data_IF_276928762649
#
_entry.id   IF_276928762649
#
_cell.length_a   1.000
_cell.length_b   1.000
_cell.length_c   1.000
_cell.angle_alpha   90.00
_cell.angle_beta   90.00
_cell.angle_gamma   90.00
#
_symmetry.space_group_name_H-M   'P 1'
#
loop_
_entity.id
_entity.type
_entity.pdbx_description
1 polymer ?
#
# COMPACT_ATOMS: atom_id res chain seq x y z
N UNK A 1 54.73 -6.35 -23.43
CA UNK A 1 54.29 -7.70 -23.41
C UNK A 1 53.01 -7.76 -23.25
N UNK A 2 52.09 -7.49 -24.34
CA UNK A 2 50.69 -7.16 -23.88
C UNK A 2 49.65 -8.35 -24.03
N UNK A 3 48.95 -8.48 -22.98
CA UNK A 3 47.50 -9.21 -23.35
C UNK A 3 46.58 -8.67 -22.92
N UNK A 4 45.96 -8.12 -24.57
CA UNK A 4 44.96 -7.71 -24.61
C UNK A 4 43.53 -8.65 -24.23
N UNK A 5 42.74 -8.31 -23.59
CA UNK A 5 41.54 -9.29 -23.16
C UNK A 5 40.29 -8.30 -23.74
N UNK A 6 39.98 -8.20 -24.71
CA UNK A 6 38.58 -7.61 -25.22
C UNK A 6 37.69 -8.70 -24.81
N UNK A 7 36.93 -7.56 -23.71
CA UNK A 7 36.03 -8.29 -23.13
C UNK A 7 34.50 -7.83 -23.88
N UNK A 8 33.28 -8.67 -24.37
CA UNK A 8 32.45 -8.02 -25.10
C UNK A 8 31.38 -7.33 -24.43
N UNK A 9 31.67 -5.83 -24.59
CA UNK A 9 30.16 -5.08 -23.88
C UNK A 9 28.73 -5.34 -24.37
N UNK A 10 28.09 -5.97 -23.06
CA UNK A 10 26.28 -6.22 -23.17
C UNK A 10 25.76 -5.13 -23.78
N UNK A 11 25.14 -5.75 -25.23
CA UNK A 11 24.43 -4.89 -25.81
C UNK A 11 23.04 -4.80 -25.10
N UNK A 12 22.66 -3.66 -24.53
CA UNK A 12 21.18 -3.19 -23.84
C UNK A 12 20.85 -3.39 -25.25
N UNK A 13 20.01 -4.90 -25.37
CA UNK A 13 18.24 -5.20 -25.56
C UNK A 13 17.44 -4.69 -25.17
N UNK A 14 17.36 -3.06 -25.70
CA UNK A 14 15.98 -1.92 -25.11
C UNK A 14 15.03 -3.04 -25.81
N UNK A 15 14.46 -4.06 -24.80
CA UNK A 15 13.11 -4.36 -24.59
C UNK A 15 12.24 -3.24 -24.66
N UNK A 16 11.04 -3.46 -26.07
CA UNK A 16 10.32 -2.89 -25.64
C UNK A 16 9.33 -3.10 -24.53
N UNK A 17 9.16 -2.17 -23.81
CA UNK A 17 8.26 -2.48 -22.26
C UNK A 17 7.10 -2.70 -22.82
N UNK A 18 6.49 -3.44 -23.24
CA UNK A 18 5.30 -4.07 -23.71
C UNK A 18 4.23 -2.88 -22.27
N UNK A 19 3.18 -1.87 -23.21
CA UNK A 19 2.21 -1.22 -22.10
C UNK A 19 1.77 -1.87 -21.35
N UNK A 20 2.04 -1.78 -19.91
CA UNK A 20 1.26 -2.73 -19.17
C UNK A 20 -0.25 -2.33 -19.03
N UNK A 21 -1.01 -3.54 -19.07
CA UNK A 21 -3.00 -3.38 -18.90
C UNK A 21 -2.86 -3.63 -17.47
N UNK A 22 -4.72 -3.30 -17.08
CA UNK A 22 -4.15 -4.10 -15.57
C UNK A 22 -5.16 -5.29 -16.20
N UNK A 23 -4.64 -6.47 -15.06
CA UNK A 23 -5.24 -7.48 -15.21
C UNK A 23 -6.46 -8.20 -14.60
N UNK A 24 -7.18 -8.72 -14.95
CA UNK A 24 -8.56 -9.43 -14.59
C UNK A 24 -8.13 -10.04 -13.30
N UNK A 25 -9.77 -9.86 -12.16
CA UNK A 25 -9.82 -9.68 -10.80
C UNK A 25 -9.43 -11.38 -10.61
N UNK A 26 -9.30 -12.54 -11.84
CA UNK A 26 -9.01 -13.49 -11.44
C UNK A 26 -7.50 -14.21 -11.35
N UNK A 27 -6.73 -12.84 -12.41
CA UNK A 27 -5.42 -13.29 -12.78
C UNK A 27 -4.78 -12.37 -11.16
N UNK A 28 -5.36 -11.39 -10.72
CA UNK A 28 -4.81 -10.85 -9.55
C UNK A 28 -5.20 -11.66 -8.24
N UNK A 29 -6.07 -12.32 -8.17
CA UNK A 29 -6.69 -13.06 -7.08
C UNK A 29 -5.35 -14.42 -6.70
N UNK A 30 -4.89 -15.31 -8.15
CA UNK A 30 -3.84 -15.80 -8.24
C UNK A 30 -2.81 -15.12 -7.41
N UNK A 31 -2.49 -14.51 -7.52
CA UNK A 31 -1.29 -13.76 -6.87
C UNK A 31 -1.26 -14.25 -5.29
N UNK A 32 -1.84 -14.27 -4.52
CA UNK A 32 -2.16 -14.35 -3.32
C UNK A 32 -2.44 -16.04 -2.89
N UNK A 33 -2.12 -16.77 -3.81
CA UNK A 33 -1.70 -18.20 -3.59
C UNK A 33 -0.05 -19.00 -3.88
N UNK A 34 0.50 -17.45 -3.71
CA UNK A 34 1.97 -17.60 -4.14
C UNK A 34 2.51 -16.64 -2.68
N UNK A 35 2.07 -16.95 -1.54
CA UNK A 35 2.12 -16.50 -0.11
C UNK A 35 3.70 -16.20 -0.24
N UNK A 36 4.45 -15.16 0.48
CA UNK A 36 5.52 -14.51 0.71
C UNK A 36 6.18 -14.53 2.11
N UNK A 37 4.81 -13.72 2.42
CA UNK A 37 4.95 -12.72 3.61
C UNK A 37 4.53 -13.81 5.07
N UNK A 38 4.96 -12.86 6.23
CA UNK A 38 4.51 -12.85 7.61
C UNK A 38 2.86 -13.04 8.16
N UNK A 39 2.90 -13.68 8.93
CA UNK A 39 1.52 -13.52 9.64
C UNK A 39 1.73 -12.56 10.89
N UNK A 40 2.53 -11.93 11.30
CA UNK A 40 3.00 -11.47 12.44
C UNK A 40 1.64 -10.14 12.87
N UNK A 41 2.15 -9.86 13.98
CA UNK A 41 0.73 -9.08 14.30
C UNK A 41 1.44 -7.31 13.50
N UNK A 42 2.75 -7.33 13.14
CA UNK A 42 2.69 -5.79 12.26
C UNK A 42 4.24 -6.28 11.75
N UNK A 43 4.28 -5.57 10.31
CA UNK A 43 5.04 -5.62 9.35
C UNK A 43 5.56 -4.51 8.92
N UNK A 44 7.03 -4.43 8.61
CA UNK A 44 6.90 -3.39 7.76
C UNK A 44 6.72 -3.52 6.27
N UNK A 45 6.18 -3.53 5.35
CA UNK A 45 5.50 -3.43 3.81
C UNK A 45 5.99 -2.35 2.99
N UNK A 46 6.69 -1.20 3.51
CA UNK A 46 7.37 -0.21 2.95
C UNK A 46 8.10 0.61 3.90
N UNK A 47 9.41 1.51 3.09
CA UNK A 47 9.82 2.30 3.85
C UNK A 47 9.39 2.90 5.04
N UNK A 48 8.88 3.30 6.47
CA UNK A 48 8.03 3.85 7.07
C UNK A 48 6.61 3.50 7.43
N UNK A 49 5.93 2.37 6.10
CA UNK A 49 4.76 1.98 6.60
C UNK A 49 5.14 0.63 7.26
N UNK A 50 4.20 0.82 8.14
CA UNK A 50 3.86 -0.59 9.03
C UNK A 50 2.57 -0.98 8.67
N UNK A 51 2.32 -2.40 8.48
CA UNK A 51 0.77 -2.98 8.38
C UNK A 51 0.23 -3.93 8.70
N UNK A 52 -0.42 -3.85 9.71
CA UNK A 52 -0.87 -4.52 11.38
C UNK A 52 -2.30 -4.88 12.13
N UNK A 53 -2.56 -5.68 12.99
CA UNK A 53 -3.49 -6.05 13.46
C UNK A 53 -4.00 -4.98 14.42
N UNK A 54 -4.92 -5.57 14.96
CA UNK A 54 -6.28 -4.82 16.25
C UNK A 54 -4.96 -4.55 17.28
N UNK A 55 -4.28 -6.62 18.00
CA UNK A 55 -3.35 -6.32 18.66
C UNK A 55 -2.36 -5.70 18.56
N UNK A 56 -1.62 -5.17 17.69
CA UNK A 56 -0.59 -4.19 17.99
C UNK A 56 -1.27 -2.71 18.08
N UNK A 57 -2.24 -2.48 17.30
CA UNK A 57 -2.85 -1.75 17.82
C UNK A 57 -3.27 -1.30 18.85
N UNK A 58 -3.22 -1.90 19.70
CA UNK A 58 -3.55 -2.15 21.21
C UNK A 58 -2.27 -2.26 21.92
N UNK A 59 -0.89 -2.18 21.66
CA UNK A 59 0.33 -2.57 21.75
C UNK A 59 1.03 -1.18 21.89
N UNK A 60 0.80 -0.50 22.93
CA UNK A 60 1.57 1.01 23.16
C UNK A 60 2.80 0.62 23.05
N UNK A 61 3.50 -0.37 23.89
CA UNK A 61 4.61 -0.91 23.95
C UNK A 61 5.03 -0.89 22.31
N UNK A 62 4.49 -2.12 21.64
CA UNK A 62 5.01 -2.11 20.30
C UNK A 62 5.02 -1.36 19.56
N UNK A 63 3.75 0.34 19.43
CA UNK A 63 4.02 1.20 18.69
C UNK A 63 5.22 2.25 19.13
N UNK A 64 4.89 2.41 20.43
CA UNK A 64 6.36 3.17 20.71
C UNK A 64 7.83 2.69 20.29
N UNK A 65 7.79 1.05 20.35
CA UNK A 65 9.24 1.08 20.17
C UNK A 65 9.69 0.82 18.49
N UNK A 66 8.77 0.55 17.56
CA UNK A 66 8.72 0.97 15.89
C UNK A 66 9.10 2.48 15.90
N UNK A 67 8.60 3.74 16.96
CA UNK A 67 8.49 4.71 17.10
C UNK A 67 7.37 5.63 15.96
N UNK A 68 6.47 4.89 16.00
CA UNK A 68 4.90 5.34 15.53
C UNK A 68 4.69 6.66 15.63
N UNK A 69 4.80 7.52 14.78
CA UNK A 69 4.16 8.69 14.85
C UNK A 69 2.39 8.80 14.22
N UNK A 70 1.97 8.09 13.35
CA UNK A 70 1.12 8.26 13.13
C UNK A 70 0.02 7.05 12.54
N UNK A 71 -1.34 7.22 12.98
CA UNK A 71 -2.00 5.85 12.82
C UNK A 71 -2.98 6.30 12.25
N UNK A 72 -3.28 5.31 10.89
CA UNK A 72 -4.57 5.02 10.11
C UNK A 72 -5.68 3.72 10.45
N UNK A 73 -6.51 4.18 11.45
CA UNK A 73 -7.38 2.74 11.53
C UNK A 73 -8.09 2.53 10.72
N UNK A 74 -8.28 1.61 9.79
CA UNK A 74 -8.98 0.96 8.51
C UNK A 74 -10.25 0.62 9.17
N UNK A 75 -10.53 -0.03 10.67
CA UNK A 75 -11.81 -0.59 10.82
C UNK A 75 -12.32 0.47 12.33
N UNK A 76 -12.04 1.72 12.19
CA UNK A 76 -12.88 2.46 12.92
C UNK A 76 -13.84 2.41 13.59
N UNK A 77 -14.37 3.11 14.38
CA UNK A 77 -15.98 3.09 15.11
C UNK A 77 -16.77 2.39 16.42
N UNK A 78 -17.48 2.26 17.15
CA UNK A 78 -18.15 1.98 18.28
C UNK A 78 -18.13 0.12 18.51
N UNK A 79 -18.75 -0.02 17.20
CA UNK A 79 -18.92 -1.38 16.75
C UNK A 79 -17.78 -2.05 16.21
N UNK A 80 -16.81 -1.37 16.22
CA UNK A 80 -15.36 -2.10 15.48
C UNK A 80 -14.60 -1.73 16.60
N UNK A 81 -12.60 -1.03 16.09
CA UNK A 81 -11.69 -1.44 16.76
C UNK A 81 -11.44 -0.17 17.09
N UNK A 82 -12.17 0.26 18.33
CA UNK A 82 -12.76 1.43 18.91
C UNK A 82 -11.31 1.61 19.85
N UNK A 83 -10.38 2.27 19.46
CA UNK A 83 -9.49 2.94 19.74
C UNK A 83 -9.52 3.99 19.98
N UNK A 84 -9.79 4.91 18.71
CA UNK A 84 -9.68 6.45 17.85
C UNK A 84 -8.53 7.19 18.81
N UNK A 85 -7.91 8.40 18.35
CA UNK A 85 -7.06 9.10 18.76
C UNK A 85 -6.88 9.08 20.56
N UNK A 86 -8.23 9.14 21.63
CA UNK A 86 -7.65 8.99 22.71
C UNK A 86 -7.08 7.95 23.53
N UNK A 87 -7.16 7.17 22.72
CA UNK A 87 -6.20 5.60 23.43
C UNK A 87 -4.74 5.99 23.02
N UNK A 88 -4.39 6.73 22.06
CA UNK A 88 -3.35 7.21 22.07
C UNK A 88 -2.67 8.13 22.32
N UNK A 89 -3.46 9.04 23.41
CA UNK A 89 -3.30 10.43 23.84
C UNK A 89 -1.28 10.40 24.29
N UNK A 90 -1.04 10.00 24.77
CA UNK A 90 0.38 9.53 25.98
C UNK A 90 1.41 9.63 24.96
N UNK A 91 1.21 8.89 23.80
CA UNK A 91 1.85 8.78 22.70
C UNK A 91 1.99 9.44 21.48
N UNK A 92 1.50 10.47 21.98
CA UNK A 92 1.55 12.47 20.79
C UNK A 92 1.34 11.78 18.94
N UNK A 93 0.57 10.41 19.03
CA UNK A 93 -0.32 10.05 17.73
C UNK A 93 -0.96 10.98 17.12
N UNK A 94 -0.78 11.07 16.00
CA UNK A 94 -2.01 12.03 14.89
C UNK A 94 -2.90 10.68 14.41
N UNK A 95 -4.12 10.52 14.60
CA UNK A 95 -5.03 9.57 14.09
C UNK A 95 -5.89 10.07 13.03
N UNK A 96 -5.85 8.73 12.27
CA UNK A 96 -6.84 9.01 11.24
C UNK A 96 -8.11 7.82 11.13
N UNK A 97 -9.17 8.01 11.21
CA UNK A 97 -10.00 7.00 11.69
C UNK A 97 -10.95 6.37 10.44
N UNK A 98 -10.72 5.52 9.41
CA UNK A 98 -12.10 5.02 8.80
C UNK A 98 -12.83 3.89 9.37
N UNK A 99 -14.06 4.22 9.47
CA UNK A 99 -15.35 3.40 9.50
C UNK A 99 -15.49 2.42 8.46
N UNK A 100 -15.13 1.07 8.33
CA UNK A 100 -14.90 0.09 7.32
C UNK A 100 -15.49 -1.19 7.38
N UNK A 101 -16.25 -1.55 7.10
CA UNK A 101 -16.45 -3.06 7.15
C UNK A 101 -15.76 -3.98 5.97
N UNK A 102 -15.27 -5.37 6.37
CA UNK A 102 -14.49 -5.88 6.15
C UNK A 102 -15.29 -7.00 5.17
N UNK A 103 -16.15 -5.79 4.34
CA UNK A 103 -17.30 -6.61 3.08
C UNK A 103 -17.12 -6.32 1.46
N UNK A 104 -17.35 -7.34 0.58
CA UNK A 104 -17.50 -7.37 -0.72
C UNK A 104 -17.87 -6.20 -1.38
N UNK A 105 -19.33 -5.71 -0.42
CA UNK A 105 -20.03 -4.70 -1.34
C UNK A 105 -19.72 -3.43 -0.63
N UNK A 106 -19.23 -3.14 0.79
CA UNK A 106 -18.65 -1.82 1.04
C UNK A 106 -17.74 -0.96 0.01
N UNK A 107 -18.22 0.02 0.02
CA UNK A 107 -17.35 1.17 -0.74
C UNK A 107 -16.25 1.63 0.20
N UNK A 108 -15.37 0.98 -0.45
CA UNK A 108 -13.99 1.86 0.52
C UNK A 108 -13.05 2.93 -0.46
N UNK A 109 -13.64 2.60 -1.60
CA UNK A 109 -12.96 3.90 -2.55
C UNK A 109 -12.69 5.07 -2.49
N UNK A 110 -13.68 5.77 -1.47
CA UNK A 110 -14.12 6.72 -1.17
C UNK A 110 -12.91 7.29 -0.20
N UNK A 111 -12.08 6.28 0.11
CA UNK A 111 -11.28 6.73 1.57
C UNK A 111 -9.80 6.55 0.86
N UNK A 112 -9.72 5.95 -0.80
CA UNK A 112 -9.01 5.84 -1.30
C UNK A 112 -7.28 6.60 -1.38
N UNK A 113 -7.70 8.83 -1.49
CA UNK A 113 -7.32 9.67 -1.57
C UNK A 113 -6.73 10.06 -0.27
N UNK A 114 -7.76 10.13 0.62
CA UNK A 114 -7.37 10.88 1.95
C UNK A 114 -6.86 10.21 2.68
N UNK A 115 -7.24 8.93 2.37
CA UNK A 115 -6.44 7.56 3.21
C UNK A 115 -4.86 8.14 2.72
N UNK A 116 -4.82 7.48 1.53
CA UNK A 116 -3.20 7.97 0.55
C UNK A 116 -2.54 9.14 1.06
N UNK A 117 -3.21 10.60 1.09
CA UNK A 117 -2.84 11.33 1.46
C UNK A 117 -2.65 11.92 3.19
N UNK A 118 -3.11 11.30 3.67
CA UNK A 118 -2.59 11.03 5.35
C UNK A 118 -1.05 10.41 5.40
N UNK A 119 -1.54 8.88 4.27
CA UNK A 119 0.11 8.44 4.67
C UNK A 119 1.05 9.27 3.96
N UNK A 120 0.72 9.94 3.00
CA UNK A 120 1.75 10.83 2.19
C UNK A 120 2.21 11.83 2.90
N UNK A 121 1.44 12.66 3.69
CA UNK A 121 1.87 13.31 4.85
C UNK A 121 2.91 13.15 5.35
N UNK A 122 2.23 12.24 6.39
CA UNK A 122 3.40 11.37 7.31
C UNK A 122 4.61 11.59 7.12
N UNK A 123 4.81 10.74 5.81
CA UNK A 123 6.14 10.10 5.35
C UNK A 123 6.79 11.08 5.47
N UNK A 124 6.36 12.92 4.83
CA UNK A 124 6.79 13.91 4.74
C UNK A 124 7.24 14.81 5.64
N UNK A 125 7.06 14.41 6.70
CA UNK A 125 7.46 14.86 8.05
C UNK A 125 8.62 13.89 8.76
N UNK A 126 9.87 15.13 9.21
CA UNK A 126 10.72 14.42 9.74
C UNK A 126 10.69 13.32 10.99
N UNK A 127 11.52 12.24 10.35
CA UNK A 127 10.89 11.07 11.31
C UNK A 127 9.42 10.16 11.58
N UNK A 128 8.47 10.69 10.53
CA UNK A 128 7.50 10.14 10.22
C UNK A 128 7.54 8.54 9.86
N UNK A 129 6.25 7.64 10.74
CA UNK A 129 6.43 6.34 10.63
C UNK A 129 4.79 6.28 10.74
N UNK A 130 4.26 5.55 9.71
CA UNK A 130 2.69 5.25 9.65
C UNK A 130 2.15 3.90 9.77
N UNK A 131 1.41 3.70 10.79
CA UNK A 131 0.92 2.32 10.97
C UNK A 131 -0.51 2.41 10.83
N UNK A 132 -0.61 1.52 9.68
CA UNK A 132 -2.27 1.39 9.01
C UNK A 132 -2.68 -0.14 9.73
N UNK A 133 -3.70 0.00 10.22
CA UNK A 133 -4.21 -1.62 10.56
C UNK A 133 -5.49 -1.87 10.43
N UNK A 134 -6.51 -2.91 10.47
CA UNK A 134 -7.57 -2.99 10.70
C UNK A 134 -7.67 -4.05 11.63
N UNK A 135 -8.85 -5.06 11.65
CA UNK A 135 -8.97 -6.56 12.43
C UNK A 135 -7.93 -7.03 12.42
N UNK A 136 -7.27 -7.55 10.91
CA UNK A 136 -6.22 -8.76 11.00
C UNK A 136 -5.14 -8.22 10.27
N UNK A 137 -5.18 -7.08 9.48
CA UNK A 137 -3.98 -6.54 8.82
C UNK A 137 -4.19 -7.23 7.48
N UNK A 138 -5.42 -7.64 7.09
CA UNK A 138 -4.92 -8.36 5.52
C UNK A 138 -5.93 -7.78 4.59
N UNK A 139 -6.95 -7.60 4.61
CA UNK A 139 -7.87 -6.80 4.17
C UNK A 139 -8.31 -5.43 3.88
N UNK A 140 -8.86 -4.88 4.67
CA UNK A 140 -9.13 -3.09 4.62
C UNK A 140 -7.69 -2.59 4.76
N UNK A 141 -7.06 -2.71 5.59
CA UNK A 141 -5.82 -2.02 5.58
C UNK A 141 -4.66 -1.94 4.78
N UNK A 142 -4.30 -3.69 4.02
CA UNK A 142 -3.72 -3.54 3.25
C UNK A 142 -4.22 -3.12 2.23
N UNK A 143 -5.67 -2.80 1.63
CA UNK A 143 -6.10 -2.01 0.39
C UNK A 143 -5.84 -0.44 0.51
N UNK A 144 -6.00 0.13 1.69
CA UNK A 144 -5.93 1.76 1.82
C UNK A 144 -4.00 1.71 1.39
N UNK A 145 -3.01 0.56 1.92
CA UNK A 145 -1.74 0.64 1.75
C UNK A 145 -1.66 0.51 0.15
N UNK A 146 -1.97 -0.45 -0.60
CA UNK A 146 -2.24 -0.72 -1.65
C UNK A 146 -2.44 0.71 -2.77
N UNK A 147 -3.54 1.05 -2.40
CA UNK A 147 -4.35 2.50 -2.87
C UNK A 147 -2.90 3.75 -2.81
N UNK A 148 -2.31 3.96 -1.58
CA UNK A 148 -1.14 4.70 -1.51
C UNK A 148 0.13 4.62 -2.58
N UNK A 149 0.63 3.35 -2.48
CA UNK A 149 1.36 3.14 -3.63
C UNK A 149 1.25 3.00 -4.93
N UNK A 150 -0.09 3.10 -5.42
CA UNK A 150 -0.81 3.30 -6.47
C UNK A 150 -0.35 4.92 -6.40
N UNK A 151 -1.21 5.58 -5.64
CA UNK A 151 -1.48 7.14 -6.03
C UNK A 151 -0.11 8.06 -5.52
N UNK A 152 0.70 7.74 -4.79
CA UNK A 152 1.91 8.41 -4.17
C UNK A 152 3.26 8.11 -5.14
N UNK A 153 3.14 6.61 -5.05
CA UNK A 153 4.35 6.20 -5.64
C UNK A 153 4.42 5.64 -6.97
N UNK A 154 3.11 5.82 -7.43
CA UNK A 154 3.39 5.52 -9.05
C UNK A 154 3.20 3.97 -9.34
N UNK A 155 2.87 2.84 -8.43
CA UNK A 155 3.10 1.94 -8.80
C UNK A 155 1.69 1.44 -9.62
N UNK A 156 2.04 0.32 -10.40
CA UNK A 156 0.98 -0.71 -10.99
C UNK A 156 -0.02 -1.20 -9.32
N UNK A 157 -1.46 -1.67 -9.66
CA UNK A 157 -1.73 -2.46 -8.38
C UNK A 157 -1.23 -4.01 -8.14
N UNK A 158 -0.46 -4.53 -9.54
CA UNK A 158 0.35 -5.78 -9.43
C UNK A 158 2.00 -5.51 -8.62
N UNK A 159 2.12 -4.38 -8.87
CA UNK A 159 3.63 -3.77 -8.41
C UNK A 159 3.43 -3.88 -6.78
N UNK A 160 2.11 -2.66 -6.60
CA UNK A 160 1.83 -2.69 -5.04
C UNK A 160 1.49 -4.02 -4.36
N UNK A 161 1.05 -4.87 -5.08
CA UNK A 161 0.62 -6.04 -4.75
C UNK A 161 1.75 -7.09 -4.45
N UNK A 162 2.63 -6.93 -4.98
CA UNK A 162 3.92 -7.75 -4.90
C UNK A 162 4.71 -6.87 -4.06
N UNK A 163 4.79 -5.98 -3.70
CA UNK A 163 5.68 -5.00 -2.99
C UNK A 163 5.10 -5.29 -1.63
N UNK A 164 3.49 -4.86 -0.83
CA UNK A 164 3.07 -5.67 0.00
C UNK A 164 3.30 -6.75 0.48
N UNK A 165 2.94 -7.88 -0.77
CA UNK A 165 2.79 -9.09 -0.56
C UNK A 165 4.07 -9.77 0.13
N UNK A 166 5.58 -9.49 -0.20
CA UNK A 166 6.39 -9.40 0.01
C UNK A 166 6.91 -9.43 1.27
N UNK A 167 6.33 -9.24 2.62
CA UNK A 167 6.30 -8.73 3.45
C UNK A 167 5.59 -9.05 4.06
N UNK A 168 4.22 -9.12 4.18
CA UNK A 168 3.36 -9.60 5.00
C UNK A 168 1.36 -10.11 3.69
N UNK A 169 1.49 -11.27 4.23
CA UNK A 169 0.47 -12.34 4.02
C UNK A 169 -0.89 -11.38 3.89
N UNK A 170 -1.33 -10.61 2.77
CA UNK A 170 -2.31 -9.80 1.98
C UNK A 170 -3.25 -10.69 1.38
N UNK A 171 -4.82 -9.72 1.94
CA UNK A 171 -5.96 -10.96 0.93
C UNK A 171 -7.38 -9.70 0.88
N UNK A 172 -7.01 -8.75 0.31
CA UNK A 172 -8.15 -7.77 0.17
C UNK A 172 -9.47 -8.77 -0.12
N UNK A 173 -10.57 -8.44 0.79
CA UNK A 173 -11.43 -9.10 -0.59
C UNK A 173 -12.05 -8.52 -1.59
N UNK A 174 -12.87 -9.45 -2.31
CA UNK A 174 -13.20 -9.43 -3.82
C UNK A 174 -13.46 -7.90 -4.29
N UNK A 175 -14.52 -7.33 -3.60
CA UNK A 175 -15.14 -5.91 -3.92
C UNK A 175 -13.67 -4.77 -3.77
N UNK A 176 -13.14 -4.80 -2.70
CA UNK A 176 -12.20 -3.95 -2.17
C UNK A 176 -10.77 -4.36 -3.50
N UNK A 177 -10.34 -5.76 -4.13
CA UNK A 177 -9.72 -5.92 -5.32
C UNK A 177 -10.59 -5.22 -6.74
N UNK A 178 -11.70 -5.33 -6.61
CA UNK A 178 -12.20 -4.60 -7.51
C UNK A 178 -12.13 -3.50 -7.68
N UNK A 179 -12.09 -2.28 -6.59
CA UNK A 179 -12.35 -1.23 -6.69
C UNK A 179 -10.65 -0.63 -6.63
N UNK A 180 -9.76 -1.49 -5.67
CA UNK A 180 -8.43 -1.70 -6.73
C UNK A 180 -8.12 -1.30 -8.00
N UNK A 181 -8.65 -2.42 -9.08
CA UNK A 181 -8.84 -2.49 -10.46
C UNK A 181 -9.27 -1.83 -10.87
N UNK A 182 -10.49 -0.98 -10.48
CA UNK A 182 -10.91 0.22 -10.98
C UNK A 182 -10.21 1.78 -10.44
N UNK A 183 -9.41 1.50 -9.97
CA UNK A 183 -8.20 2.43 -9.58
C UNK A 183 -7.10 2.83 -10.63
N UNK A 184 -6.50 1.23 -10.41
CA UNK A 184 -5.21 1.33 -10.95
C UNK A 184 -5.34 1.58 -12.54
N UNK A 185 -7.00 1.10 -13.50
CA UNK A 185 -7.20 1.32 -14.97
C UNK A 185 -7.15 2.87 -14.87
N UNK A 186 -7.75 3.74 -13.85
CA UNK A 186 -7.85 5.53 -14.06
C UNK A 186 -6.55 5.41 -14.18
N UNK A 187 -5.91 5.46 -13.22
CA UNK A 187 -4.69 6.16 -12.71
C UNK A 187 -3.28 5.62 -14.33
N UNK A 188 -3.97 4.66 -15.00
CA UNK A 188 -2.63 4.28 -16.27
C UNK A 188 -3.12 5.26 -17.25
N UNK A 189 -4.75 5.27 -17.50
CA UNK A 189 -5.43 6.45 -18.45
C UNK A 189 -4.95 7.84 -18.50
N UNK A 190 -4.52 8.35 -17.10
CA UNK A 190 -3.91 9.24 -16.47
C UNK A 190 -3.14 9.41 -16.93
N UNK A 191 -1.53 8.73 -16.59
CA UNK A 191 -0.37 8.57 -16.54
C UNK A 191 -0.03 8.65 -18.14
N UNK A 192 -1.15 8.03 -19.06
CA UNK A 192 -0.71 7.83 -20.55
C UNK A 192 -1.53 9.42 -21.03
N UNK A 193 -2.03 10.05 -20.36
CA UNK A 193 -2.73 11.34 -20.90
C UNK A 193 -1.29 12.26 -20.18
N UNK A 194 -0.78 12.43 -19.57
CA UNK A 194 0.07 12.70 -18.37
C UNK A 194 1.39 12.99 -19.61
N UNK A 195 2.09 11.57 -20.04
CA UNK A 195 3.09 11.65 -21.52
C UNK A 195 2.84 12.13 -22.83
N UNK A 196 1.44 11.70 -23.24
CA UNK A 196 1.41 12.22 -24.63
C UNK A 196 1.38 13.72 -24.52
N UNK A 197 0.99 14.20 -23.14
CA UNK A 197 1.23 16.13 -23.48
C UNK A 197 2.15 16.84 -23.25
N UNK A 198 3.07 15.80 -22.33
CA UNK A 198 4.47 16.36 -22.29
C UNK A 198 5.41 15.78 -23.43
N UNK A 199 4.99 14.97 -24.67
CA UNK A 199 5.59 14.85 -25.78
C UNK A 199 5.29 15.65 -27.13
N UNK A 200 4.47 16.54 -26.71
CA UNK A 200 3.70 17.59 -27.64
C UNK A 200 4.54 18.70 -27.51
N UNK A 201 4.73 19.22 -26.66
CA UNK A 201 5.80 20.37 -26.10
C UNK A 201 7.06 20.32 -26.03
N UNK A 202 7.75 19.35 -27.06
CA UNK A 202 9.18 19.26 -27.46
C UNK A 202 9.25 19.49 -28.78
#
# INVERSE_FOLDING_TARGET
MPHTRDSPSPTSSAGSRASYETPALSDLQRLFWFRGGSDNHVDQVWPNIYLGDAWAARSKTTLQSLNITHILNAADGPYSINTGAKYYEDLQIEYYGVEAFDDPSFDLSIFFYDAANFIGKALNTSGGKVFVHCAMGVSRSASLVLAFLMIHENMTLVDALKTVSAHRDICPNSGFLSQLRDLDIKLNEERKGTRASATKEL
#
